data_IF_218267194147
#
_entry.id   IF_218267194147
#
_cell.length_a   1.000
_cell.length_b   1.000
_cell.length_c   1.000
_cell.angle_alpha   90.00
_cell.angle_beta   90.00
_cell.angle_gamma   90.00
#
_symmetry.space_group_name_H-M   'P 1'
#
loop_
_entity.id
_entity.type
_entity.pdbx_description
1 polymer ?
#
# COMPACT_ATOMS: atom_id res chain seq x y z
N UNK A 1 3.55 12.63 3.04
CA UNK A 1 4.06 12.24 4.26
C UNK A 1 4.57 14.18 5.29
N UNK A 2 4.79 14.69 4.67
CA UNK A 2 4.75 15.97 5.74
C UNK A 2 3.71 16.69 5.78
N UNK A 3 2.73 16.47 5.20
CA UNK A 3 1.80 17.46 5.33
C UNK A 3 0.94 16.22 7.09
N UNK A 4 1.16 15.31 7.39
CA UNK A 4 1.15 14.50 8.26
C UNK A 4 1.93 14.59 9.40
N UNK A 5 3.29 14.98 9.11
CA UNK A 5 4.18 15.16 9.75
C UNK A 5 3.95 16.36 10.54
N UNK A 6 3.48 18.06 10.17
CA UNK A 6 3.01 19.05 10.69
C UNK A 6 1.61 18.70 11.54
N UNK A 7 1.19 18.38 10.76
CA UNK A 7 -0.45 18.42 11.16
C UNK A 7 -0.62 17.18 12.53
N UNK A 8 0.12 15.96 12.57
CA UNK A 8 0.07 15.52 13.89
C UNK A 8 0.90 14.95 14.20
N UNK A 9 1.99 15.08 13.80
CA UNK A 9 3.32 14.19 14.62
C UNK A 9 4.28 15.67 15.51
N UNK A 10 4.38 16.30 14.82
CA UNK A 10 4.71 17.79 15.65
C UNK A 10 3.68 18.60 16.74
N UNK A 11 2.52 17.97 16.48
CA UNK A 11 1.64 18.60 17.28
C UNK A 11 1.61 18.02 18.66
N UNK A 12 2.14 18.75 20.35
CA UNK A 12 2.20 18.21 21.58
C UNK A 12 1.02 17.64 21.80
N UNK A 13 -0.35 17.81 21.52
CA UNK A 13 -1.49 16.79 22.29
C UNK A 13 -1.32 15.69 21.73
N UNK A 14 -1.07 15.62 20.53
CA UNK A 14 -0.92 13.88 19.64
C UNK A 14 0.37 13.38 20.28
N UNK A 15 1.35 14.06 20.30
CA UNK A 15 2.65 13.44 20.81
C UNK A 15 2.53 13.46 22.25
N UNK A 16 2.17 13.60 23.04
CA UNK A 16 1.47 13.30 24.35
C UNK A 16 0.88 12.31 24.54
N UNK A 17 0.20 11.69 23.80
CA UNK A 17 -1.22 10.63 23.62
C UNK A 17 -0.07 9.49 22.93
N UNK A 18 0.84 9.83 22.17
CA UNK A 18 2.08 8.76 21.59
C UNK A 18 2.71 8.01 22.31
N UNK A 19 3.23 9.08 23.16
CA UNK A 19 4.29 8.99 24.17
C UNK A 19 3.94 8.20 25.36
N UNK A 20 2.44 8.50 25.57
CA UNK A 20 2.29 8.04 27.11
C UNK A 20 1.30 6.42 26.56
N UNK A 21 1.38 6.04 25.67
CA UNK A 21 0.20 5.08 25.70
C UNK A 21 1.41 4.22 24.12
N UNK A 22 2.51 4.28 23.65
CA UNK A 22 2.74 3.79 22.76
C UNK A 22 4.25 3.62 22.58
N UNK A 23 4.79 2.69 21.67
CA UNK A 23 6.51 2.80 21.87
C UNK A 23 6.21 3.34 20.16
N UNK A 24 6.62 4.61 19.86
CA UNK A 24 6.60 4.93 18.83
C UNK A 24 7.86 4.57 17.58
N UNK A 25 7.64 4.08 16.99
CA UNK A 25 9.00 3.72 15.98
C UNK A 25 8.46 4.06 14.26
N UNK A 26 9.81 5.28 14.28
CA UNK A 26 9.85 5.64 12.60
C UNK A 26 10.17 4.82 11.78
N UNK A 27 9.83 4.17 10.16
CA UNK A 27 10.57 3.12 9.87
C UNK A 27 10.59 4.32 8.80
N UNK A 28 12.15 4.16 8.43
CA UNK A 28 12.14 4.70 6.60
C UNK A 28 12.16 3.20 5.88
N UNK A 29 11.27 3.08 4.76
CA UNK A 29 10.86 2.53 3.54
C UNK A 29 12.06 2.25 2.85
N UNK A 30 13.29 2.88 2.53
CA UNK A 30 13.93 3.10 1.63
C UNK A 30 15.08 2.06 2.25
N UNK A 31 15.27 2.13 3.65
CA UNK A 31 16.72 1.40 4.54
C UNK A 31 15.91 0.59 4.81
N UNK A 32 14.66 0.12 4.70
CA UNK A 32 14.09 -1.05 5.59
C UNK A 32 13.08 -1.41 4.46
N UNK A 33 12.84 -1.49 3.58
CA UNK A 33 11.83 -1.94 2.96
C UNK A 33 11.00 -3.24 3.12
N UNK A 34 11.67 -4.11 3.88
CA UNK A 34 11.58 -5.37 4.44
C UNK A 34 10.32 -5.79 5.19
N UNK A 35 10.26 -4.49 6.15
CA UNK A 35 9.71 -4.08 7.23
C UNK A 35 8.26 -3.20 6.64
N UNK A 36 8.49 -2.63 5.44
CA UNK A 36 7.93 -1.78 5.16
C UNK A 36 6.99 -2.57 4.17
N UNK A 37 7.57 -3.70 3.44
CA UNK A 37 6.39 -4.63 1.93
C UNK A 37 5.54 -4.82 3.54
N UNK A 38 5.93 -5.70 4.19
CA UNK A 38 4.99 -6.62 5.54
C UNK A 38 4.22 -5.74 5.62
N UNK A 39 4.21 -4.85 6.26
CA UNK A 39 3.27 -3.92 6.89
C UNK A 39 2.28 -3.48 5.30
N UNK A 40 2.79 -3.11 4.34
CA UNK A 40 2.07 -2.88 3.51
C UNK A 40 0.64 -3.60 3.01
N UNK A 41 1.41 -4.53 2.89
CA UNK A 41 0.39 -5.89 2.67
C UNK A 41 -0.61 -5.58 3.67
N UNK A 42 -0.24 -5.75 5.02
CA UNK A 42 -1.22 -6.00 6.20
C UNK A 42 -2.08 -4.82 5.68
N UNK A 43 -1.72 -3.49 5.32
CA UNK A 43 -2.44 -2.22 5.13
C UNK A 43 -3.12 -2.76 4.14
N UNK A 44 -2.94 -3.20 2.56
CA UNK A 44 -3.85 -3.40 1.83
C UNK A 44 -5.21 -4.69 2.18
N UNK A 45 -4.63 -5.61 3.10
CA UNK A 45 -5.74 -6.49 3.24
C UNK A 45 -6.68 -6.10 4.14
N UNK A 46 -6.48 -5.37 5.17
CA UNK A 46 -7.72 -4.36 6.14
C UNK A 46 -8.01 -3.39 5.45
N UNK A 47 -7.45 -2.27 4.28
CA UNK A 47 -8.11 -1.28 3.90
C UNK A 47 -8.81 -1.08 2.41
N UNK A 48 -8.18 -2.34 1.92
CA UNK A 48 -8.53 -2.92 0.09
C UNK A 48 -7.37 -1.83 -0.41
N UNK A 49 -6.89 -0.96 0.11
CA UNK A 49 -5.65 -0.14 -0.38
C UNK A 49 -4.35 0.14 0.37
N UNK A 50 -3.17 0.14 -0.26
CA UNK A 50 -2.09 0.46 0.29
C UNK A 50 -1.40 1.77 -0.02
N UNK A 51 -0.48 2.90 0.74
CA UNK A 51 0.17 3.74 0.43
C UNK A 51 0.82 4.48 1.56
N UNK A 52 1.39 5.26 1.28
CA UNK A 52 2.24 6.48 2.36
C UNK A 52 1.59 7.74 2.32
N UNK A 53 1.43 8.22 3.80
CA UNK A 53 2.20 7.90 5.22
C UNK A 53 1.08 6.41 5.25
N UNK A 54 2.26 5.44 6.20
CA UNK A 54 1.63 4.19 6.65
C UNK A 54 1.45 4.13 7.99
N UNK A 55 0.55 3.85 8.86
CA UNK A 55 0.23 4.22 10.27
C UNK A 55 -0.17 2.31 10.66
N UNK A 56 1.02 1.74 11.89
CA UNK A 56 0.22 0.23 11.71
C UNK A 56 0.51 0.36 13.39
N UNK A 57 -0.31 -0.06 14.32
CA UNK A 57 -0.66 -0.16 15.65
C UNK A 57 -0.52 -1.81 15.63
N UNK A 58 0.52 -2.28 16.63
CA UNK A 58 0.82 -3.83 16.84
C UNK A 58 1.09 -3.96 18.07
N UNK A 59 0.96 -5.25 18.63
CA UNK A 59 1.32 -5.87 19.91
C UNK A 59 2.67 -5.52 20.24
N UNK A 60 3.37 -6.05 21.44
CA UNK A 60 5.16 -6.11 21.56
C UNK A 60 5.60 -7.19 20.61
N UNK A 61 4.93 -8.23 20.47
CA UNK A 61 5.39 -9.22 19.39
C UNK A 61 5.75 -9.05 18.07
N UNK A 62 4.86 -7.89 17.35
CA UNK A 62 5.19 -6.92 16.46
C UNK A 62 4.05 -7.58 15.10
N UNK A 63 3.44 -8.03 16.06
CA UNK A 63 1.88 -8.78 15.25
C UNK A 63 0.91 -7.28 15.32
N UNK A 64 0.28 -6.65 14.40
CA UNK A 64 -0.38 -5.73 13.66
C UNK A 64 -2.04 -5.91 14.37
N UNK A 65 -2.51 -5.58 14.64
CA UNK A 65 -4.17 -5.65 15.06
C UNK A 65 -4.86 -4.20 14.55
N UNK A 66 -4.40 -3.01 13.61
CA UNK A 66 -4.55 -1.80 13.06
C UNK A 66 -3.77 -1.56 12.31
N UNK A 67 -4.23 -1.07 10.75
CA UNK A 67 -3.05 -0.29 9.89
C UNK A 67 -4.29 0.58 9.15
N UNK A 68 -3.59 1.78 8.47
CA UNK A 68 -4.34 2.91 8.20
C UNK A 68 -3.04 3.51 7.09
N UNK A 69 -3.56 4.94 6.60
CA UNK A 69 -2.22 5.62 5.82
C UNK A 69 -2.32 6.96 6.60
N UNK A 70 -2.87 7.57 5.63
CA UNK A 70 -3.20 9.04 6.42
C UNK A 70 -4.25 9.77 7.34
N UNK A 71 -4.02 10.27 8.67
CA UNK A 71 -4.74 10.08 9.39
C UNK A 71 -4.65 12.11 10.12
N UNK A 72 -5.39 12.99 9.72
CA UNK A 72 -5.31 14.26 9.78
C UNK A 72 -5.49 14.51 11.83
N UNK A 73 -4.70 15.23 12.31
CA UNK A 73 -4.87 15.60 14.16
C UNK A 73 -6.17 14.99 14.47
N UNK A 74 -7.17 15.30 13.93
CA UNK A 74 -8.78 15.07 14.58
C UNK A 74 -8.90 13.32 15.00
N UNK A 75 -7.94 13.18 14.17
CA UNK A 75 -8.42 11.51 13.82
C UNK A 75 -7.64 10.58 14.42
N UNK A 76 -6.26 11.22 14.35
CA UNK A 76 -4.93 10.71 15.56
C UNK A 76 -5.68 10.83 17.29
N UNK A 77 -6.05 12.24 17.23
CA UNK A 77 -6.45 12.59 18.95
C UNK A 77 -8.03 11.34 19.02
N UNK A 78 -8.61 10.96 18.55
CA UNK A 78 -9.40 9.47 18.63
C UNK A 78 -9.04 8.61 18.66
N UNK A 79 -8.23 7.65 17.45
CA UNK A 79 -8.13 6.81 17.36
C UNK A 79 -6.90 6.38 18.51
N UNK A 80 -5.80 6.59 18.78
CA UNK A 80 -4.43 6.58 20.15
C UNK A 80 -5.48 5.80 21.11
N UNK A 81 -5.93 7.10 21.62
CA UNK A 81 -7.58 6.47 22.55
C UNK A 81 -8.21 5.31 22.54
N UNK A 82 -8.51 5.23 21.66
CA UNK A 82 -9.26 4.13 21.09
C UNK A 82 -8.66 2.80 21.07
N UNK A 83 -7.50 2.82 20.56
CA UNK A 83 -6.51 1.24 20.47
C UNK A 83 -5.73 0.88 22.06
N UNK A 84 -5.29 2.21 22.28
CA UNK A 84 -5.06 2.15 23.84
C UNK A 84 -5.69 1.56 24.90
N UNK A 85 -7.12 2.22 24.67
CA UNK A 85 -8.50 1.05 25.33
C UNK A 85 -8.36 -0.39 25.19
N UNK A 86 -8.32 -0.30 23.74
CA UNK A 86 -8.70 -1.80 23.13
C UNK A 86 -7.70 -2.73 24.07
N UNK A 87 -6.44 -2.20 23.52
CA UNK A 87 -5.08 -2.82 23.90
C UNK A 87 -5.55 -3.15 25.98
N UNK A 88 -5.38 -2.65 26.47
CA UNK A 88 -5.74 -2.46 28.00
C UNK A 88 -6.75 -4.07 27.86
N UNK A 89 -8.19 -3.50 28.05
CA UNK A 89 -9.30 -4.42 28.46
C UNK A 89 -9.70 -5.18 27.74
N UNK A 90 -9.31 -5.78 25.79
CA UNK A 90 -9.81 -6.23 25.18
C UNK A 90 -8.66 -7.31 24.50
N UNK A 91 -7.52 -7.62 25.14
CA UNK A 91 -6.12 -8.16 24.91
C UNK A 91 -6.47 -9.83 23.91
N UNK A 92 -7.66 -10.47 24.42
CA UNK A 92 -8.08 -11.38 23.73
C UNK A 92 -8.53 -11.38 22.44
N UNK A 93 -9.32 -10.45 21.98
CA UNK A 93 -9.61 -9.87 20.61
C UNK A 93 -8.63 -8.95 19.80
N UNK A 94 -6.96 -8.56 20.24
CA UNK A 94 -6.51 -8.18 19.86
C UNK A 94 -5.54 -9.60 19.16
N UNK A 95 -5.57 -10.58 19.98
CA UNK A 95 -4.73 -11.67 19.98
C UNK A 95 -5.29 -12.31 18.65
N UNK A 96 -6.46 -12.70 18.84
CA UNK A 96 -7.47 -13.40 17.73
C UNK A 96 -7.31 -12.86 16.85
N UNK A 97 -6.91 -11.15 16.27
CA UNK A 97 -7.52 -10.60 14.96
C UNK A 97 -6.20 -10.35 14.62
N UNK A 98 -5.30 -10.52 15.06
CA UNK A 98 -3.77 -10.52 15.02
C UNK A 98 -3.15 -11.97 14.43
N UNK A 99 -3.39 -13.29 14.65
CA UNK A 99 -3.35 -14.64 14.18
C UNK A 99 -4.06 -14.59 13.23
N UNK A 100 -5.65 -14.54 13.02
CA UNK A 100 -6.13 -14.05 11.69
C UNK A 100 -5.53 -13.41 9.95
N UNK A 101 -4.91 -11.97 10.91
CA UNK A 101 -4.15 -11.53 9.81
C UNK A 101 -2.79 -11.54 9.45
N UNK A 102 -1.88 -12.34 10.51
CA UNK A 102 -0.97 -13.19 10.13
C UNK A 102 -0.83 -14.37 9.34
N UNK A 103 -2.38 -15.35 9.77
CA UNK A 103 -2.73 -16.59 9.00
C UNK A 103 -2.87 -16.16 7.37
N UNK A 104 -3.80 -15.00 7.05
CA UNK A 104 -3.63 -14.82 5.74
C UNK A 104 -2.59 -13.83 5.21
N UNK A 105 -1.78 -13.40 5.82
CA UNK A 105 -0.52 -12.74 5.33
C UNK A 105 0.35 -13.96 4.58
N UNK A 106 0.77 -15.16 5.23
CA UNK A 106 1.20 -16.20 5.56
C UNK A 106 0.79 -16.88 4.23
N UNK A 107 -0.32 -16.71 3.58
CA UNK A 107 -1.28 -17.33 2.51
C UNK A 107 -0.67 -16.58 1.52
N UNK A 108 -0.93 -14.86 1.29
CA UNK A 108 -0.35 -14.55 0.71
C UNK A 108 1.10 -14.35 -0.04
N UNK A 109 2.22 -14.40 1.25
CA UNK A 109 3.73 -14.79 0.94
C UNK A 109 3.62 -16.25 0.58
N UNK A 110 2.81 -17.60 0.53
CA UNK A 110 3.19 -18.83 -0.08
C UNK A 110 2.72 -18.91 -1.66
N UNK A 111 3.99 -18.29 -2.15
CA UNK A 111 3.76 -18.17 -3.66
C UNK A 111 3.66 -19.69 -4.11
N UNK A 112 2.37 -19.96 -5.08
CA UNK A 112 2.15 -21.27 -5.77
C UNK A 112 3.15 -20.92 -6.66
N UNK A 113 3.63 -22.28 -7.01
CA UNK A 113 4.92 -22.72 -8.06
C UNK A 113 3.87 -21.88 -9.48
N UNK A 114 5.25 -20.81 -10.05
CA UNK A 114 4.29 -20.41 -11.19
C UNK A 114 4.75 -21.45 -12.46
N UNK A 115 3.56 -21.68 -13.85
CA UNK A 115 4.31 -22.39 -14.79
C UNK A 115 5.09 -21.68 -15.50
N UNK A 116 5.41 -22.35 -16.25
CA UNK A 116 6.67 -21.91 -17.15
C UNK A 116 6.14 -20.26 -18.15
N UNK A 117 7.05 -19.89 -17.52
CA UNK A 117 7.06 -18.27 -18.45
C UNK A 117 7.10 -18.29 -19.95
N UNK A 118 5.81 -17.98 -20.77
CA UNK A 118 5.81 -17.62 -22.28
C UNK A 118 5.16 -16.33 -22.48
N UNK A 119 5.05 -16.12 -23.83
CA UNK A 119 5.11 -14.82 -24.49
C UNK A 119 3.21 -14.65 -24.43
N UNK A 120 2.25 -15.67 -23.69
CA UNK A 120 1.09 -15.38 -23.77
C UNK A 120 1.05 -13.88 -21.90
N UNK A 121 1.94 -14.28 -21.06
CA UNK A 121 1.86 -13.62 -19.88
C UNK A 121 2.25 -11.89 -20.60
N UNK A 122 2.83 -11.51 -21.67
CA UNK A 122 3.07 -10.44 -22.15
C UNK A 122 1.58 -9.84 -22.04
N UNK A 123 1.33 -11.09 -23.73
CA UNK A 123 -0.35 -11.06 -23.74
C UNK A 123 -1.10 -10.48 -23.44
N UNK A 124 -1.45 -11.15 -21.63
CA UNK A 124 -2.24 -10.68 -20.71
C UNK A 124 -1.74 -9.77 -20.23
N UNK A 125 -0.69 -8.90 -20.04
CA UNK A 125 -0.41 -8.21 -19.39
C UNK A 125 -0.77 -6.74 -20.73
N UNK A 126 -0.50 -6.66 -21.73
CA UNK A 126 -0.98 -6.47 -22.72
C UNK A 126 -2.55 -5.62 -22.69
N UNK A 127 -2.93 -6.68 -22.45
CA UNK A 127 -4.54 -6.87 -22.63
C UNK A 127 -5.15 -6.00 -21.50
N UNK A 128 -4.61 -6.16 -20.09
CA UNK A 128 -4.67 -5.56 -18.97
C UNK A 128 -4.79 -4.14 -19.37
N UNK A 129 -3.21 -3.45 -19.50
CA UNK A 129 -3.32 -2.30 -19.72
C UNK A 129 -3.67 -1.82 -20.89
N UNK A 130 -4.44 -1.78 -21.74
CA UNK A 130 -5.21 -1.53 -22.94
C UNK A 130 -6.51 -1.17 -22.39
N UNK A 131 -7.23 -2.31 -21.18
CA UNK A 131 -8.71 -2.31 -20.42
C UNK A 131 -8.68 -1.17 -19.97
N UNK A 132 -7.40 -0.79 -19.26
CA UNK A 132 -7.29 0.36 -18.02
C UNK A 132 -7.01 1.52 -18.31
N UNK A 133 -6.82 1.33 -19.86
CA UNK A 133 -5.93 2.85 -20.48
C UNK A 133 -7.52 3.77 -20.56
N UNK A 134 -6.78 5.01 -20.15
CA UNK A 134 -7.84 6.38 -20.76
C UNK A 134 -7.86 7.18 -22.21
N UNK A 135 -8.05 6.78 -23.21
CA UNK A 135 -8.03 7.05 -24.62
C UNK A 135 -8.37 9.03 -24.47
N UNK A 136 -8.61 9.43 -23.52
CA UNK A 136 -9.05 10.89 -23.91
C UNK A 136 -8.25 11.71 -23.00
N UNK A 137 -7.18 11.16 -22.06
CA UNK A 137 -6.55 12.55 -20.86
C UNK A 137 -5.86 11.03 -20.95
N UNK A 138 -4.72 10.15 -21.73
CA UNK A 138 -4.01 9.26 -21.88
C UNK A 138 -3.42 8.34 -19.99
N UNK A 139 -2.86 7.64 -19.73
CA UNK A 139 -2.27 7.01 -18.62
C UNK A 139 -3.35 5.86 -18.52
N UNK A 140 -3.35 5.07 -17.47
CA UNK A 140 -4.25 4.09 -17.20
C UNK A 140 -4.65 4.46 -15.70
N UNK A 141 -6.14 3.60 -15.28
CA UNK A 141 -7.28 3.58 -14.38
C UNK A 141 -7.42 4.87 -14.32
N UNK A 142 -8.12 5.09 -12.88
CA UNK A 142 -9.12 6.49 -12.57
C UNK A 142 -8.49 7.68 -12.28
N UNK A 143 -9.09 8.39 -12.01
CA UNK A 143 -8.44 10.01 -11.48
C UNK A 143 -8.09 9.61 -9.86
N UNK A 144 -7.06 9.99 -9.32
CA UNK A 144 -6.37 10.20 -9.43
C UNK A 144 -5.23 9.47 -10.05
N UNK A 145 -4.46 9.94 -11.20
CA UNK A 145 -3.49 9.06 -11.91
C UNK A 145 -2.28 9.12 -11.35
N UNK A 146 -0.88 8.29 -11.21
CA UNK A 146 0.22 8.22 -11.30
C UNK A 146 1.20 8.17 -11.93
N UNK A 147 2.43 8.90 -12.79
CA UNK A 147 3.15 8.69 -13.47
C UNK A 147 3.77 7.20 -12.93
N UNK A 148 3.22 6.31 -14.32
CA UNK A 148 3.28 4.85 -14.41
C UNK A 148 4.57 4.88 -15.81
N UNK A 149 5.81 5.07 -15.69
CA UNK A 149 6.73 4.95 -16.46
C UNK A 149 7.17 3.66 -16.94
N UNK A 150 7.61 2.50 -15.99
CA UNK A 150 7.50 1.21 -16.23
C UNK A 150 5.91 0.43 -17.43
N UNK A 151 4.93 0.64 -17.11
CA UNK A 151 4.09 0.40 -17.97
C UNK A 151 4.35 0.90 -19.51
N UNK A 152 4.71 2.57 -19.59
CA UNK A 152 5.02 2.65 -21.26
C UNK A 152 6.40 2.32 -21.42
N UNK A 153 7.19 1.95 -20.65
CA UNK A 153 8.47 1.33 -21.36
C UNK A 153 7.59 -0.68 -21.69
N UNK A 154 7.09 -0.65 -20.60
CA UNK A 154 6.52 -2.50 -21.58
C UNK A 154 5.65 -2.23 -22.98
N UNK A 155 4.38 -1.00 -22.87
CA UNK A 155 4.28 -0.97 -23.95
C UNK A 155 5.04 -0.94 -25.62
N UNK A 156 6.66 -0.32 -25.38
CA UNK A 156 7.17 0.41 -26.40
C UNK A 156 8.01 -0.99 -26.53
N UNK A 157 8.10 -1.95 -25.57
CA UNK A 157 9.10 -3.10 -25.69
C UNK A 157 7.78 -4.07 -26.56
N UNK A 158 6.35 -4.22 -26.04
CA UNK A 158 5.18 -5.05 -26.57
C UNK A 158 5.05 -4.42 -28.06
N UNK A 159 5.35 -3.11 -28.69
CA UNK A 159 4.86 -2.81 -29.91
C UNK A 159 6.29 -3.23 -30.80
N UNK A 160 7.55 -2.92 -30.04
CA UNK A 160 8.92 -3.60 -30.60
C UNK A 160 8.72 -5.20 -31.56
N UNK A 161 7.94 -5.96 -30.15
CA UNK A 161 8.15 -7.21 -30.54
C UNK A 161 6.83 -7.59 -31.32
N UNK A 162 5.72 -6.91 -31.33
CA UNK A 162 4.48 -7.39 -32.21
C UNK A 162 4.15 -6.81 -33.22
N UNK A 163 4.30 -5.42 -32.95
CA UNK A 163 3.87 -4.03 -34.52
C UNK A 163 2.48 -3.92 -33.91
N UNK A 164 2.17 -4.36 -32.52
CA UNK A 164 1.08 -3.54 -32.27
C UNK A 164 0.75 -1.94 -32.06
N UNK A 165 0.09 -1.56 -33.11
CA UNK A 165 0.19 0.02 -33.60
C UNK A 165 -0.71 0.64 -32.08
N UNK A 166 -1.59 -0.12 -31.54
CA UNK A 166 -2.36 0.76 -30.65
C UNK A 166 -1.69 0.67 -29.06
N UNK A 167 -0.24 -0.34 -28.78
CA UNK A 167 0.75 -0.38 -27.64
C UNK A 167 1.29 0.72 -27.91
N UNK A 168 1.80 1.64 -29.29
CA UNK A 168 2.72 2.85 -29.82
C UNK A 168 1.65 4.02 -28.90
N UNK A 169 0.69 4.02 -29.45
CA UNK A 169 -0.24 5.55 -29.59
C UNK A 169 -0.67 5.33 -27.84
N UNK A 170 -0.93 4.39 -27.17
CA UNK A 170 -1.01 4.47 -25.65
C UNK A 170 0.07 5.32 -25.06
N UNK A 171 1.54 5.06 -25.38
CA UNK A 171 2.59 5.45 -24.43
C UNK A 171 2.20 7.36 -25.16
N UNK A 172 2.45 7.43 -26.60
CA UNK A 172 2.60 8.80 -27.62
C UNK A 172 1.12 9.70 -26.52
N UNK A 173 0.02 9.18 -26.27
CA UNK A 173 -0.78 10.07 -25.69
C UNK A 173 -0.99 9.76 -24.15
N UNK A 174 -0.13 8.92 -23.95
CA UNK A 174 -0.33 9.48 -21.87
C UNK A 174 1.51 10.46 -22.08
N UNK A 175 2.49 10.46 -22.69
CA UNK A 175 3.29 11.72 -22.54
C UNK A 175 3.13 12.69 -23.10
N UNK A 176 1.95 13.02 -24.11
CA UNK A 176 0.98 14.72 -24.12
C UNK A 176 0.74 15.37 -23.16
#
# INVERSE_FOLDING_TARGET
CHVMEHESFEDDEVATLMNKHYVCVKVDREERPDIDNVYMSVTQMMTGRGGWPMTVIMTPAKVPFFSGTYFPKQSMMQLLPHFSGIWANEREQVFKLGEAITTDLAKLSGGQPGGDLNATHLDACYRSLSSSYDPINGGFGRRPKFPTAHNLSFLLRYYARTGESKALRMVEKSLE
#
